data_IF_649028791544
#
_entry.id   IF_649028791544
#
_cell.length_a   1.000
_cell.length_b   1.000
_cell.length_c   1.000
_cell.angle_alpha   90.00
_cell.angle_beta   90.00
_cell.angle_gamma   90.00
#
_symmetry.space_group_name_H-M   'P 1'
#
loop_
_entity.id
_entity.type
_entity.pdbx_description
1 polymer ?
#
# COMPACT_ATOMS: atom_id res chain seq x y z
N UNK A 1 -0.05 3.55 -26.98
CA UNK A 1 -0.20 3.01 -25.45
C UNK A 1 0.81 3.63 -24.80
N UNK A 2 0.26 4.63 -24.31
CA UNK A 2 1.04 5.42 -23.24
C UNK A 2 1.53 4.35 -21.59
N UNK A 3 2.92 4.10 -22.35
CA UNK A 3 3.03 2.95 -20.60
C UNK A 3 3.64 4.24 -20.07
N UNK A 4 2.54 4.43 -18.79
CA UNK A 4 2.67 5.22 -18.12
C UNK A 4 3.65 4.78 -17.09
N UNK A 5 4.43 5.48 -17.16
CA UNK A 5 5.59 4.78 -15.92
C UNK A 5 5.13 4.76 -14.64
N UNK A 6 5.33 3.53 -14.00
CA UNK A 6 4.36 3.15 -12.68
C UNK A 6 5.74 2.65 -12.60
N UNK A 7 5.98 2.79 -11.08
CA UNK A 7 7.13 3.04 -10.11
C UNK A 7 6.66 1.79 -8.78
N UNK A 8 7.21 0.79 -8.82
CA UNK A 8 7.21 0.40 -7.07
C UNK A 8 7.92 0.79 -6.09
N UNK A 9 7.36 0.96 -5.09
CA UNK A 9 8.49 1.31 -4.02
C UNK A 9 8.78 0.17 -2.47
N UNK A 10 8.92 -0.44 -2.80
CA UNK A 10 8.77 -0.96 -1.57
C UNK A 10 9.68 -0.57 -0.25
N UNK A 11 8.99 -0.16 1.04
CA UNK A 11 9.24 0.07 2.44
C UNK A 11 10.63 -1.28 3.17
N UNK A 12 11.35 -1.14 3.24
CA UNK A 12 11.86 -2.20 3.25
C UNK A 12 12.81 -1.76 4.87
N UNK A 13 12.84 -1.22 5.31
CA UNK A 13 13.45 -0.28 6.29
C UNK A 13 13.74 -1.84 7.84
N UNK A 14 12.33 -2.47 7.40
CA UNK A 14 11.93 -3.22 9.26
C UNK A 14 12.01 -4.92 8.56
N UNK A 15 11.93 -4.60 7.14
CA UNK A 15 11.16 -6.17 6.40
C UNK A 15 13.27 -7.11 6.34
N UNK A 16 12.88 -8.19 6.08
CA UNK A 16 13.69 -9.26 6.12
C UNK A 16 14.26 -9.54 4.63
N UNK A 17 14.95 -10.40 4.26
CA UNK A 17 15.31 -10.91 2.75
C UNK A 17 13.93 -11.21 2.15
N UNK A 18 13.47 -12.40 3.62
CA UNK A 18 12.46 -12.93 2.71
C UNK A 18 11.18 -12.61 2.51
N UNK A 19 10.71 -11.24 3.69
CA UNK A 19 9.83 -10.60 3.22
C UNK A 19 9.76 -9.64 1.94
N UNK A 20 10.71 -9.18 1.72
CA UNK A 20 11.20 -8.23 0.90
C UNK A 20 11.19 -9.65 -0.96
N UNK A 21 11.49 -10.56 -0.98
CA UNK A 21 11.47 -11.63 -1.53
C UNK A 21 9.75 -12.03 -2.18
N UNK A 22 8.96 -12.00 -0.65
CA UNK A 22 7.79 -11.93 -0.68
C UNK A 22 6.89 -11.17 -1.50
N UNK A 23 7.18 -9.68 -1.20
CA UNK A 23 6.58 -8.62 -1.77
C UNK A 23 6.83 -8.17 -3.40
N UNK A 24 8.23 -8.89 -3.84
CA UNK A 24 8.96 -9.15 -5.01
C UNK A 24 8.34 -9.97 -6.15
N UNK A 25 7.68 -10.75 -5.50
CA UNK A 25 6.84 -12.48 -5.98
C UNK A 25 6.10 -12.00 -6.20
N UNK A 26 5.18 -11.41 -5.39
CA UNK A 26 3.87 -10.68 -5.52
C UNK A 26 3.76 -10.04 -6.38
N UNK A 27 4.55 -8.86 -6.78
CA UNK A 27 4.45 -8.06 -8.00
C UNK A 27 4.46 -8.60 -9.43
N UNK A 28 5.38 -9.50 -9.07
CA UNK A 28 5.54 -10.37 -10.41
C UNK A 28 4.48 -11.27 -11.01
N UNK A 29 4.00 -11.81 -9.81
CA UNK A 29 2.65 -12.61 -10.20
C UNK A 29 1.45 -11.81 -10.91
N UNK A 30 1.53 -10.46 -9.94
CA UNK A 30 0.54 -9.39 -11.04
C UNK A 30 1.29 -9.38 -11.82
N UNK A 31 2.44 -9.12 -12.68
CA UNK A 31 2.26 -8.84 -14.12
C UNK A 31 3.44 -7.60 -13.98
N UNK A 32 4.11 -7.16 -13.10
CA UNK A 32 5.03 -6.15 -12.84
C UNK A 32 6.22 -6.56 -13.35
N UNK A 33 6.92 -5.85 -14.12
CA UNK A 33 8.29 -5.86 -14.24
C UNK A 33 9.16 -5.57 -12.87
N UNK A 34 10.06 -6.66 -12.68
CA UNK A 34 11.23 -6.75 -11.66
C UNK A 34 11.92 -5.32 -11.34
N UNK A 35 12.25 -5.23 -12.81
CA UNK A 35 13.25 -3.88 -12.97
C UNK A 35 12.68 -2.65 -12.61
N UNK A 36 11.15 -2.34 -12.38
CA UNK A 36 10.68 -0.88 -11.86
C UNK A 36 10.12 -1.22 -10.12
N UNK A 37 10.62 -2.21 -9.74
CA UNK A 37 10.85 -2.68 -8.20
C UNK A 37 11.91 -1.95 -7.35
N UNK A 38 11.87 -1.27 -6.51
CA UNK A 38 12.59 -0.37 -6.16
C UNK A 38 12.34 -1.12 -4.63
N UNK A 39 13.38 -1.09 -3.25
CA UNK A 39 13.48 -1.19 -2.28
C UNK A 39 14.31 0.25 -1.51
N UNK A 40 13.18 0.59 -0.77
CA UNK A 40 13.67 1.70 0.03
C UNK A 40 13.80 1.75 1.50
N UNK A 41 14.93 2.03 2.47
CA UNK A 41 15.03 2.15 3.51
C UNK A 41 13.23 3.40 4.36
N UNK A 42 13.21 4.30 3.49
CA UNK A 42 11.66 5.70 3.84
C UNK A 42 11.62 6.18 2.37
N UNK A 43 10.31 6.42 2.69
CA UNK A 43 9.28 7.13 1.56
C UNK A 43 10.30 9.09 1.65
N UNK A 44 10.48 8.75 0.30
CA UNK A 44 11.48 9.89 0.30
C UNK A 44 10.16 11.53 -0.73
N UNK A 45 10.39 12.12 -1.12
CA UNK A 45 10.16 12.98 -1.51
C UNK A 45 9.56 12.59 -3.41
N UNK A 46 8.57 12.72 -3.95
CA UNK A 46 7.75 12.12 -5.03
C UNK A 46 8.62 12.53 -5.89
N UNK A 47 9.52 11.69 -7.01
CA UNK A 47 9.86 11.59 -8.25
C UNK A 47 9.15 12.74 -9.04
N UNK A 48 9.78 13.80 -9.53
CA UNK A 48 8.29 14.89 -10.05
C UNK A 48 8.45 14.22 -11.85
N UNK A 49 9.42 13.02 -12.11
CA UNK A 49 9.14 12.59 -13.76
C UNK A 49 8.47 11.46 -13.08
N UNK A 50 8.38 10.97 -12.32
CA UNK A 50 7.08 9.32 -11.95
C UNK A 50 5.87 10.02 -11.57
N UNK A 51 5.19 9.52 -12.70
CA UNK A 51 3.62 10.06 -12.98
C UNK A 51 2.58 9.25 -11.49
N UNK A 52 3.05 7.86 -11.75
CA UNK A 52 2.25 6.96 -10.48
C UNK A 52 3.25 5.89 -9.89
N UNK A 53 3.57 6.67 -8.63
CA UNK A 53 4.22 5.52 -7.35
C UNK A 53 3.41 5.01 -6.89
N UNK A 54 3.70 3.57 -6.76
CA UNK A 54 3.24 2.99 -5.98
C UNK A 54 3.85 2.29 -4.85
N UNK A 55 3.62 2.91 -3.43
CA UNK A 55 4.61 3.05 -2.44
C UNK A 55 3.85 1.14 -2.08
N UNK A 56 4.71 0.39 -1.61
CA UNK A 56 4.50 -1.20 -1.26
C UNK A 56 5.12 -0.93 0.41
N UNK A 57 3.66 -1.43 1.33
CA UNK A 57 4.40 -1.96 2.43
C UNK A 57 3.88 -2.61 3.14
N UNK A 58 4.87 -3.50 3.68
CA UNK A 58 4.25 -4.85 4.91
C UNK A 58 4.00 -4.47 6.11
N UNK A 59 2.47 -5.10 6.54
CA UNK A 59 2.11 -5.08 7.47
C UNK A 59 2.55 -5.85 8.46
N UNK A 60 3.71 -5.91 8.39
CA UNK A 60 4.41 -7.09 9.70
C UNK A 60 4.62 -5.90 10.69
N UNK A 61 4.85 -7.12 12.43
CA UNK A 61 4.64 -6.68 13.45
C UNK A 61 5.54 -5.33 13.74
N UNK A 62 7.07 -5.78 13.11
CA UNK A 62 7.94 -4.90 12.94
C UNK A 62 7.56 -3.52 12.13
N UNK A 63 6.91 -3.41 11.04
CA UNK A 63 6.46 -2.30 10.33
C UNK A 63 5.33 -1.46 11.14
N UNK A 64 4.62 -2.17 11.66
CA UNK A 64 3.35 -1.44 12.52
C UNK A 64 3.94 -1.06 13.69
N UNK A 65 5.00 -1.56 14.81
CA UNK A 65 5.70 -1.04 15.62
C UNK A 65 6.43 0.29 15.27
N UNK A 66 7.08 0.53 13.64
CA UNK A 66 8.01 1.57 13.69
C UNK A 66 7.43 2.92 13.67
N UNK A 67 8.18 4.13 14.76
CA UNK A 67 8.24 5.36 14.47
C UNK A 67 7.52 5.83 13.49
N UNK A 68 8.65 5.79 12.71
CA UNK A 68 8.22 6.60 11.15
C UNK A 68 7.69 6.63 10.13
N UNK A 69 6.64 5.12 10.30
CA UNK A 69 6.09 4.54 9.40
C UNK A 69 4.93 5.70 9.10
N UNK A 70 4.48 5.98 10.41
CA UNK A 70 3.12 7.26 10.49
C UNK A 70 3.62 8.67 9.14
N UNK A 71 5.06 9.06 9.54
CA UNK A 71 5.81 9.69 8.74
C UNK A 71 5.72 9.62 7.25
N UNK A 72 6.32 8.32 7.17
CA UNK A 72 6.48 7.65 5.57
C UNK A 72 4.60 7.70 4.88
N UNK A 73 4.00 6.77 5.06
CA UNK A 73 2.58 6.70 4.97
C UNK A 73 2.04 8.29 4.45
N UNK A 74 2.22 9.11 5.73
CA UNK A 74 1.88 10.30 5.52
C UNK A 74 2.67 11.50 4.43
N UNK A 75 3.83 11.10 4.15
CA UNK A 75 5.05 11.30 3.09
C UNK A 75 4.06 10.96 1.02
N UNK A 76 3.32 9.46 1.40
CA UNK A 76 2.93 9.04 0.34
C UNK A 76 1.43 9.69 -0.37
N UNK A 77 1.26 10.35 0.14
CA UNK A 77 -0.24 11.36 0.47
C UNK A 77 0.52 12.70 -0.96
N UNK A 78 1.57 12.68 -1.21
CA UNK A 78 2.14 13.93 -1.65
C UNK A 78 2.27 13.07 -3.30
N UNK A 79 1.90 14.08 -4.30
CA UNK A 79 2.44 13.54 -5.96
C UNK A 79 1.83 12.45 -6.08
N UNK A 80 0.79 12.22 -6.26
CA UNK A 80 -0.14 11.26 -6.76
C UNK A 80 0.12 10.01 -6.45
N UNK A 81 0.60 9.47 -5.35
CA UNK A 81 1.37 8.35 -5.52
C UNK A 81 0.10 7.16 -4.01
N UNK A 82 0.35 6.67 -4.24
CA UNK A 82 -0.64 5.20 -3.87
C UNK A 82 -0.03 3.88 -2.53
N UNK A 83 -0.08 4.03 -1.31
CA UNK A 83 0.08 3.47 -0.35
C UNK A 83 -0.38 2.07 -0.35
N UNK A 84 -0.27 1.01 -1.01
CA UNK A 84 -0.43 -0.46 -0.82
C UNK A 84 0.19 -1.24 0.73
N UNK A 85 -0.55 -1.29 1.43
CA UNK A 85 -0.10 -2.30 2.52
C UNK A 85 -0.45 -3.61 2.00
N UNK A 86 0.19 -4.49 1.93
CA UNK A 86 0.37 -5.72 2.12
C UNK A 86 0.32 -6.76 3.18
N UNK A 87 -0.65 -7.85 3.89
CA UNK A 87 -0.48 -8.80 4.98
C UNK A 87 0.79 -9.81 4.57
N UNK A 88 1.80 -9.90 5.42
CA UNK A 88 2.76 -10.78 5.35
C UNK A 88 2.02 -12.46 5.11
N UNK A 89 2.72 -13.53 4.48
CA UNK A 89 1.98 -14.43 4.53
C UNK A 89 1.74 -15.11 5.68
N UNK A 90 2.86 -15.14 6.68
CA UNK A 90 2.72 -15.48 8.03
C UNK A 90 2.01 -14.75 9.08
N UNK A 91 1.00 -13.67 8.33
CA UNK A 91 0.47 -12.80 9.29
C UNK A 91 -0.40 -13.75 10.03
N UNK A 92 -0.85 -13.35 11.66
CA UNK A 92 -1.90 -13.98 12.52
C UNK A 92 -3.29 -13.27 11.43
N UNK A 93 -4.01 -14.51 11.95
CA UNK A 93 -5.66 -14.51 10.95
C UNK A 93 -6.06 -12.88 11.93
N UNK A 94 -5.98 -12.89 13.27
CA UNK A 94 -6.54 -11.76 14.02
C UNK A 94 -5.28 -10.69 13.91
N UNK A 95 -4.69 -10.55 13.25
CA UNK A 95 -3.99 -9.39 13.16
C UNK A 95 -4.40 -8.07 12.65
N UNK A 96 -4.57 -6.79 13.05
CA UNK A 96 -5.14 -5.52 12.80
C UNK A 96 -4.01 -4.65 12.20
N UNK A 97 -4.33 -3.81 11.13
CA UNK A 97 -3.30 -2.93 11.04
C UNK A 97 -3.00 -1.67 11.79
N UNK A 98 -2.01 -1.30 11.85
CA UNK A 98 -1.68 0.15 12.53
C UNK A 98 -2.74 1.20 12.30
N UNK A 99 -2.52 2.33 13.20
CA UNK A 99 -3.67 2.99 13.10
C UNK A 99 -3.19 4.08 12.03
N UNK A 100 -1.43 4.16 11.64
CA UNK A 100 -1.29 4.91 10.85
C UNK A 100 -1.53 4.12 9.12
N UNK A 101 -1.79 2.55 8.78
CA UNK A 101 -2.04 2.41 8.30
C UNK A 101 -3.78 2.63 7.77
N UNK A 102 -4.49 2.24 9.12
CA UNK A 102 -5.82 2.26 8.55
C UNK A 102 -5.86 4.05 8.49
N UNK A 103 -4.55 5.05 8.47
CA UNK A 103 -5.41 6.48 8.19
C UNK A 103 -4.40 6.72 6.81
N UNK A 104 -3.75 6.54 6.18
CA UNK A 104 -3.04 6.68 4.85
C UNK A 104 -2.94 5.78 4.26
N UNK A 105 -3.31 4.03 3.98
CA UNK A 105 -3.49 3.33 3.22
C UNK A 105 -4.03 3.78 2.23
N UNK A 106 -3.79 3.49 1.04
CA UNK A 106 -4.85 3.83 0.04
C UNK A 106 -5.49 1.91 -0.43
N UNK A 107 -4.95 0.98 0.44
CA UNK A 107 -5.74 -0.40 0.21
C UNK A 107 -4.89 -1.32 1.27
N UNK A 108 -5.65 -2.10 1.71
CA UNK A 108 -4.82 -2.99 2.51
C UNK A 108 -5.28 -4.23 2.09
N UNK A 109 -4.48 -5.30 1.51
CA UNK A 109 -4.89 -6.73 0.87
C UNK A 109 -3.98 -7.94 1.52
N UNK A 110 -4.51 -8.74 1.33
CA UNK A 110 -3.69 -10.28 1.43
C UNK A 110 -2.80 -10.38 0.29
N UNK A 111 -1.39 -11.56 0.88
CA UNK A 111 -0.79 -11.70 -0.27
C UNK A 111 -1.65 -12.32 -1.63
N UNK A 112 -2.98 -11.49 -2.45
CA UNK A 112 -2.82 -11.74 -3.52
C UNK A 112 -2.50 -11.62 -4.51
N UNK A 113 -1.78 -11.86 -5.75
CA UNK A 113 -1.44 -11.05 -6.55
C UNK A 113 -2.50 -10.51 -7.70
N UNK A 114 -3.95 -11.10 -7.74
CA UNK A 114 -4.74 -10.75 -8.54
C UNK A 114 -5.76 -9.58 -8.30
N UNK A 115 -5.38 -9.11 -6.39
CA UNK A 115 -6.25 -8.07 -6.20
C UNK A 115 -4.57 -7.29 -5.91
N UNK A 116 -3.43 -7.26 -5.49
CA UNK A 116 -2.43 -6.29 -6.01
C UNK A 116 -2.44 -5.91 -7.20
N UNK A 117 -2.60 -6.89 -8.48
CA UNK A 117 -3.21 -5.95 -9.61
C UNK A 117 -3.70 -5.54 -9.88
N UNK A 118 -5.22 -5.46 -9.64
CA UNK A 118 -6.31 -4.85 -9.35
C UNK A 118 -6.25 -3.33 -8.69
N UNK A 119 -5.44 -2.96 -7.28
CA UNK A 119 -5.28 -2.09 -6.55
C UNK A 119 -4.80 -0.91 -7.48
N UNK A 120 -3.86 -1.92 -8.08
CA UNK A 120 -2.36 -0.60 -8.54
C UNK A 120 -2.19 -0.42 -10.27
N UNK A 121 -3.03 -1.14 -11.20
CA UNK A 121 -3.77 -0.65 -11.87
C UNK A 121 -4.75 0.21 -12.25
N UNK A 122 -6.00 0.04 -11.18
CA UNK A 122 -7.10 0.55 -11.41
C UNK A 122 -7.40 1.89 -10.10
N UNK A 123 -7.20 3.13 -10.13
CA UNK A 123 -7.08 4.41 -9.70
C UNK A 123 -8.71 4.14 -8.97
N UNK A 124 -9.50 3.55 -8.92
CA UNK A 124 -10.68 3.31 -8.25
C UNK A 124 -11.21 2.11 -7.49
N UNK A 125 -10.10 1.90 -7.63
CA UNK A 125 -10.61 0.24 -6.91
C UNK A 125 -9.82 -0.07 -5.58
N UNK A 126 -10.49 -0.03 -4.26
CA UNK A 126 -9.16 0.12 -3.24
C UNK A 126 -9.59 -1.23 -2.52
N UNK A 127 -9.29 -1.94 -1.68
CA UNK A 127 -9.74 -3.08 -0.91
C UNK A 127 -8.71 -3.06 0.21
N UNK A 128 -9.83 -3.41 1.24
CA UNK A 128 -9.68 -2.89 3.07
C UNK A 128 -10.05 -4.52 3.23
N UNK A 129 -8.92 -5.31 3.69
CA UNK A 129 -9.11 -6.51 4.01
C UNK A 129 -7.83 -7.50 5.19
N UNK A 130 -8.43 -8.17 6.10
CA UNK A 130 -7.60 -8.56 6.77
C UNK A 130 -6.85 -9.88 5.91
N UNK A 131 -5.63 -10.53 6.83
CA UNK A 131 -4.94 -11.31 6.48
C UNK A 131 -5.61 -12.54 5.95
N UNK A 132 -6.77 -12.66 6.60
CA UNK A 132 -7.42 -14.23 5.84
C UNK A 132 -8.75 -13.76 4.65
N UNK A 133 -8.43 -12.59 4.56
CA UNK A 133 -9.56 -11.89 3.00
C UNK A 133 -10.68 -11.55 3.71
N UNK A 134 -10.81 -11.50 5.37
CA UNK A 134 -12.06 -10.75 6.33
C UNK A 134 -11.97 -9.60 5.85
N UNK A 135 -13.44 -8.98 5.24
CA UNK A 135 -13.16 -7.51 5.38
C UNK A 135 -12.99 -6.58 6.86
N UNK A 136 -11.80 -6.12 6.47
CA UNK A 136 -11.82 -4.81 7.89
C UNK A 136 -13.26 -3.67 7.84
N UNK A 137 -13.40 -3.30 9.02
CA UNK A 137 -13.63 -1.95 9.61
C UNK A 137 -13.28 -1.31 8.21
N UNK A 138 -13.90 -0.17 7.28
CA UNK A 138 -13.66 0.45 6.73
C UNK A 138 -12.98 1.55 7.62
N UNK A 139 -11.78 1.73 7.11
CA UNK A 139 -11.02 2.96 8.05
C UNK A 139 -11.43 4.40 7.96
N UNK A 140 -11.49 4.87 9.11
CA UNK A 140 -11.87 6.05 9.55
C UNK A 140 -10.77 6.97 8.88
N UNK A 141 -10.15 7.05 7.55
CA UNK A 141 -9.09 7.61 6.85
C UNK A 141 -9.50 9.24 6.61
N UNK A 142 -8.67 9.86 6.40
CA UNK A 142 -8.49 11.40 6.48
C UNK A 142 -8.90 11.72 4.89
N UNK A 143 -8.61 10.93 4.44
CA UNK A 143 -8.97 11.02 2.55
C UNK A 143 -10.31 10.63 2.70
N UNK A 144 -11.17 10.12 3.38
CA UNK A 144 -12.75 9.91 3.27
C UNK A 144 -13.39 11.17 3.18
N UNK A 145 -12.63 12.31 4.14
CA UNK A 145 -13.33 14.01 4.50
C UNK A 145 -13.81 14.68 3.22
N UNK A 146 -13.50 14.07 1.36
CA UNK A 146 -13.70 14.74 0.61
C UNK A 146 -15.27 14.19 0.10
N UNK A 147 -15.67 13.48 0.65
CA UNK A 147 -17.13 13.06 -0.32
C UNK A 147 -17.77 12.96 1.06
N UNK A 148 -17.75 13.68 1.58
CA UNK A 148 -19.46 13.67 2.98
C UNK A 148 -19.37 15.23 3.08
N UNK A 149 -19.76 15.79 1.79
CA UNK A 149 -20.33 17.57 1.82
C UNK A 149 -21.34 17.55 0.69
N UNK A 150 -22.13 16.51 -0.24
CA UNK A 150 -22.83 16.12 -0.28
C UNK A 150 -23.83 15.25 -0.42
N UNK A 151 -24.27 14.70 0.25
CA UNK A 151 -25.28 13.84 0.81
C UNK A 151 -26.54 14.53 1.80
N UNK A 152 -26.61 15.63 1.88
CA UNK A 152 -27.90 16.08 2.38
C UNK A 152 -28.17 17.81 1.83
N UNK A 153 -28.97 17.83 0.61
CA UNK A 153 -29.79 18.90 -0.31
C UNK A 153 -30.82 18.09 -0.70
N UNK A 154 -31.90 17.63 -0.65
CA UNK A 154 -33.31 17.77 -1.30
C UNK A 154 -34.49 16.84 -0.82
#
# INVERSE_FOLDING_TARGET
>A
METTMRRITILGRNLTDEEIEQIKRLAEDAGMAGDEIEVVDAVGEPDPDCEDEIVVILASADTCTDPALEADLATTQRGGRRAVCVWPEDAAADAQPSDAMNKYAYSIIGPDAEKFRVVVTEEDQHCFEGPNGQPLPKPKTERNLCVDEKAKAS
#
